data_IF_426780523976
#
_entry.id   IF_426780523976
#
_cell.length_a   1.000
_cell.length_b   1.000
_cell.length_c   1.000
_cell.angle_alpha   90.00
_cell.angle_beta   90.00
_cell.angle_gamma   90.00
#
_symmetry.space_group_name_H-M   'P 1'
#
loop_
_entity.id
_entity.type
_entity.pdbx_description
1 polymer ?
#
# COMPACT_ATOMS: atom_id res chain seq x y z
N UNK A 1 37.31 24.41 -4.06
CA UNK A 1 36.47 24.64 -3.45
C UNK A 1 36.50 23.12 -2.66
N UNK A 2 37.02 22.07 -3.37
CA UNK A 2 37.13 20.90 -2.74
C UNK A 2 38.43 20.70 -1.19
N UNK A 3 38.78 21.27 -0.80
CA UNK A 3 40.02 21.50 0.27
C UNK A 3 39.23 21.68 1.46
N UNK A 4 38.38 23.04 1.13
CA UNK A 4 38.04 23.39 2.52
C UNK A 4 36.81 22.45 2.65
N UNK A 5 35.83 21.48 2.44
CA UNK A 5 34.92 20.27 3.16
C UNK A 5 35.79 19.14 3.50
N UNK A 6 37.07 18.61 3.29
CA UNK A 6 38.25 18.18 3.92
C UNK A 6 38.42 18.32 5.41
N UNK A 7 38.74 19.32 5.42
CA UNK A 7 39.14 19.99 6.79
C UNK A 7 37.66 19.77 8.12
N UNK A 8 36.46 19.89 7.69
CA UNK A 8 35.40 19.43 8.44
C UNK A 8 35.25 18.73 9.16
N UNK A 9 35.07 17.42 8.33
CA UNK A 9 35.08 16.29 8.46
C UNK A 9 36.06 15.30 9.78
N UNK A 10 37.38 16.12 10.05
CA UNK A 10 38.46 15.75 10.74
C UNK A 10 38.20 16.30 12.37
N UNK A 11 37.31 17.61 12.49
CA UNK A 11 36.99 17.98 13.87
C UNK A 11 35.92 17.63 14.72
N UNK A 12 34.94 16.44 13.65
CA UNK A 12 34.45 16.20 14.63
C UNK A 12 34.20 14.90 14.93
N UNK A 13 35.53 14.20 14.95
CA UNK A 13 35.76 13.06 15.12
C UNK A 13 36.19 12.89 16.56
N UNK A 14 36.13 13.54 17.35
CA UNK A 14 37.08 13.71 18.72
C UNK A 14 35.95 13.97 20.10
N UNK A 15 34.77 14.45 20.21
CA UNK A 15 33.79 14.46 21.03
C UNK A 15 32.64 13.99 21.29
N UNK A 16 32.22 12.90 20.77
CA UNK A 16 31.11 12.17 21.57
C UNK A 16 31.20 10.28 21.27
N UNK A 17 32.39 10.42 22.51
CA UNK A 17 33.12 9.14 23.10
C UNK A 17 32.18 9.60 24.58
N UNK A 18 30.54 9.22 24.61
CA UNK A 18 30.10 9.70 26.13
C UNK A 18 28.72 10.34 26.67
N UNK A 19 27.53 9.62 26.02
CA UNK A 19 26.25 9.34 27.78
C UNK A 19 25.09 8.83 26.47
N UNK A 20 24.58 7.75 27.22
CA UNK A 20 23.36 6.96 27.05
C UNK A 20 22.77 7.75 28.12
N UNK A 21 21.45 7.81 27.87
CA UNK A 21 20.20 8.46 28.91
C UNK A 21 20.13 10.04 28.97
N UNK A 22 18.92 9.67 27.87
CA UNK A 22 17.52 11.09 28.25
C UNK A 22 16.55 10.81 27.86
N UNK A 23 15.56 9.96 28.31
CA UNK A 23 14.18 10.07 28.04
C UNK A 23 13.58 11.40 28.93
N UNK A 24 12.48 11.85 28.57
CA UNK A 24 11.47 13.14 28.67
C UNK A 24 11.35 14.18 28.28
N UNK A 25 10.06 14.59 27.61
CA UNK A 25 9.71 16.15 27.21
C UNK A 25 9.87 17.04 26.97
N UNK A 26 9.16 17.43 25.94
CA UNK A 26 8.25 18.61 25.77
C UNK A 26 7.05 18.44 24.30
N UNK A 27 5.84 18.47 25.32
CA UNK A 27 4.86 18.36 24.65
C UNK A 27 3.88 19.72 24.17
N UNK A 28 3.33 19.84 23.49
CA UNK A 28 2.35 20.95 23.34
C UNK A 28 2.60 22.03 21.95
N UNK A 29 2.96 21.75 20.72
CA UNK A 29 2.37 22.80 20.05
C UNK A 29 1.83 22.06 18.33
N UNK A 30 1.34 21.28 18.41
CA UNK A 30 0.85 20.19 17.46
C UNK A 30 -0.67 20.37 16.82
N UNK A 31 -1.50 20.50 18.01
CA UNK A 31 -3.08 20.75 17.98
C UNK A 31 -3.56 21.55 16.95
N UNK A 32 -3.35 22.48 16.08
CA UNK A 32 -3.94 23.01 15.42
C UNK A 32 -4.33 22.65 13.99
N UNK A 33 -5.17 22.25 13.77
CA UNK A 33 -6.36 21.62 13.04
C UNK A 33 -6.69 23.39 12.21
N UNK A 34 -6.82 23.89 10.65
CA UNK A 34 -7.05 24.81 10.69
C UNK A 34 -8.75 24.50 10.63
N UNK A 35 -9.34 25.59 11.33
CA UNK A 35 -10.63 25.77 11.58
C UNK A 35 -11.39 26.47 10.49
N UNK A 36 -12.53 25.95 10.61
CA UNK A 36 -12.94 26.71 8.60
C UNK A 36 -13.83 28.09 9.40
N UNK A 37 -13.56 29.00 8.50
CA UNK A 37 -14.35 30.36 8.80
C UNK A 37 -15.54 30.34 8.63
N UNK A 38 -15.82 30.64 9.96
CA UNK A 38 -17.41 30.93 10.43
C UNK A 38 -17.38 32.30 9.96
N UNK A 39 -18.66 32.68 9.09
CA UNK A 39 -19.15 33.84 8.41
C UNK A 39 -19.12 34.92 9.98
N UNK A 40 -18.16 36.21 10.34
CA UNK A 40 -18.55 37.38 10.50
C UNK A 40 -19.90 37.87 10.21
N UNK A 41 -20.58 38.07 10.94
CA UNK A 41 -21.86 38.86 11.11
C UNK A 41 -21.87 40.18 12.27
N UNK A 42 -22.30 41.51 11.58
CA UNK A 42 -22.93 42.35 12.27
C UNK A 42 -23.81 43.21 11.68
N UNK A 43 -24.08 43.97 12.25
CA UNK A 43 -24.80 43.97 13.93
C UNK A 43 -26.52 44.01 13.81
N UNK A 44 -26.71 43.63 14.63
CA UNK A 44 -28.20 43.98 15.43
C UNK A 44 -29.61 43.97 14.94
N UNK A 45 -30.49 43.37 14.82
CA UNK A 45 -31.85 43.01 15.87
C UNK A 45 -32.32 44.60 15.68
N UNK A 46 -33.98 44.38 14.82
CA UNK A 46 -35.28 44.60 15.32
C UNK A 46 -36.39 44.21 14.95
N UNK A 47 -37.24 43.10 15.90
CA UNK A 47 -38.22 42.75 16.20
C UNK A 47 -39.45 42.58 15.25
N UNK A 48 -40.20 41.44 15.21
CA UNK A 48 -41.70 41.58 15.16
C UNK A 48 -42.30 40.74 14.07
N UNK A 49 -42.87 39.49 13.93
CA UNK A 49 -44.15 38.60 13.58
C UNK A 49 -44.48 38.31 12.12
N UNK A 50 -44.93 36.74 12.97
CA UNK A 50 -45.97 36.30 11.74
C UNK A 50 -45.86 36.34 9.86
N UNK A 51 -45.17 35.11 9.62
CA UNK A 51 -46.23 33.91 8.86
C UNK A 51 -45.70 32.90 8.17
N UNK A 52 -46.82 32.12 7.91
CA UNK A 52 -46.21 30.50 7.93
C UNK A 52 -45.96 31.02 5.87
N UNK A 53 -44.91 29.70 6.31
CA UNK A 53 -44.59 28.46 4.64
C UNK A 53 -43.54 27.55 5.40
N UNK A 54 -44.31 26.65 5.81
CA UNK A 54 -44.12 25.21 6.10
C UNK A 54 -42.86 24.97 4.84
N UNK A 55 -41.71 25.08 4.63
CA UNK A 55 -40.28 24.86 4.39
C UNK A 55 -40.49 23.18 4.06
N UNK A 56 -40.84 22.39 2.97
CA UNK A 56 -40.88 20.89 2.82
C UNK A 56 -40.09 20.78 3.17
N UNK A 57 -39.89 18.83 4.01
CA UNK A 57 -38.97 18.13 4.35
C UNK A 57 -38.26 17.63 3.03
N UNK A 58 -37.32 17.73 2.49
CA UNK A 58 -36.61 17.74 1.64
C UNK A 58 -35.00 18.14 1.58
N UNK A 59 -34.25 17.85 3.09
CA UNK A 59 -32.72 18.39 2.70
C UNK A 59 -32.77 16.97 3.31
N UNK A 60 -32.52 15.90 2.72
CA UNK A 60 -31.56 14.66 3.28
C UNK A 60 -30.64 15.20 2.74
N UNK A 61 -29.54 15.04 4.01
CA UNK A 61 -28.12 15.00 3.86
C UNK A 61 -27.87 14.66 2.99
N UNK A 62 -26.83 15.21 1.90
CA UNK A 62 -26.13 14.47 1.01
C UNK A 62 -25.03 13.87 1.85
N UNK A 63 -24.96 12.64 2.15
CA UNK A 63 -24.54 12.07 3.07
C UNK A 63 -23.18 12.05 2.46
N UNK A 64 -21.98 12.37 2.93
CA UNK A 64 -20.70 11.73 1.97
C UNK A 64 -20.31 10.35 3.08
N UNK A 65 -20.33 9.62 2.00
CA UNK A 65 -20.18 8.10 1.85
C UNK A 65 -18.59 7.98 2.23
N UNK A 66 -18.50 7.29 3.40
CA UNK A 66 -16.55 7.70 3.83
C UNK A 66 -16.25 5.87 3.69
N UNK A 67 -14.99 5.41 2.81
CA UNK A 67 -14.56 4.49 2.00
C UNK A 67 -13.40 4.21 2.52
N UNK A 68 -12.88 3.41 3.75
CA UNK A 68 -11.49 2.99 4.05
C UNK A 68 -10.73 1.94 3.46
N UNK A 69 -9.67 2.43 2.69
CA UNK A 69 -8.91 1.71 2.44
C UNK A 69 -7.82 1.28 2.89
N UNK A 70 -7.70 -0.01 3.41
CA UNK A 70 -6.69 -1.08 4.07
C UNK A 70 -6.11 -1.77 3.71
N UNK A 71 -4.91 -2.80 4.12
CA UNK A 71 -4.52 -3.55 3.43
C UNK A 71 -2.89 -3.91 4.26
N UNK A 72 -2.63 -4.68 4.49
CA UNK A 72 -0.81 -5.23 4.93
C UNK A 72 0.11 -4.66 3.63
N UNK A 73 1.27 -3.92 4.18
CA UNK A 73 2.08 -3.70 3.09
C UNK A 73 2.16 -4.69 2.16
N UNK A 74 2.33 -3.48 0.71
CA UNK A 74 2.92 -4.65 -0.94
C UNK A 74 1.03 -5.26 -0.87
N UNK A 75 0.54 -4.46 -0.51
CA UNK A 75 -0.84 -5.36 -0.79
C UNK A 75 -1.55 -4.63 -2.14
N UNK A 76 -0.85 -3.03 -2.28
CA UNK A 76 -1.28 -2.43 -3.43
C UNK A 76 -2.14 -1.35 -3.14
N UNK A 77 -2.66 -1.04 -1.77
CA UNK A 77 -3.55 0.13 -1.45
C UNK A 77 -2.93 1.51 -2.27
N UNK A 78 -1.73 1.52 -2.04
CA UNK A 78 -1.22 2.57 -2.24
C UNK A 78 -1.21 3.29 -3.85
N UNK A 79 -1.06 1.97 -4.82
CA UNK A 79 -1.33 2.13 -6.07
C UNK A 79 -2.60 2.20 -6.56
N UNK A 80 -3.71 1.56 -5.63
CA UNK A 80 -4.87 1.75 -6.13
C UNK A 80 -5.97 3.32 -5.55
N UNK A 81 -5.32 4.30 -4.47
CA UNK A 81 -5.54 5.05 -4.23
C UNK A 81 -4.83 5.81 -4.78
N UNK A 82 -3.65 6.25 -5.66
CA UNK A 82 -3.26 7.00 -6.90
C UNK A 82 -3.82 6.80 -8.11
N UNK A 83 -4.17 5.58 -8.68
CA UNK A 83 -5.34 5.14 -9.82
C UNK A 83 -6.83 6.06 -9.70
N UNK A 84 -7.62 6.21 -8.26
CA UNK A 84 -8.77 6.68 -7.59
C UNK A 84 -8.22 8.27 -7.81
N UNK A 85 -6.80 8.64 -7.99
CA UNK A 85 -6.29 10.63 -7.86
C UNK A 85 -6.61 10.48 -8.78
N UNK A 86 -6.08 9.69 -9.80
CA UNK A 86 -5.88 9.88 -11.50
C UNK A 86 -7.78 9.85 -12.16
N UNK A 87 -8.35 8.78 -11.76
CA UNK A 87 -9.20 8.77 -12.55
C UNK A 87 -10.57 9.49 -12.23
N UNK A 88 -10.54 10.09 -10.80
CA UNK A 88 -11.65 10.84 -9.92
C UNK A 88 -11.15 11.96 -9.46
N UNK A 89 -9.72 12.16 -9.06
CA UNK A 89 -9.25 13.58 -8.57
C UNK A 89 -9.11 14.41 -9.03
N UNK A 90 -8.44 15.75 -8.68
CA UNK A 90 -7.79 16.81 -9.03
C UNK A 90 -6.41 16.32 -9.89
N UNK A 91 -5.76 16.90 -10.49
CA UNK A 91 -4.44 16.64 -11.35
C UNK A 91 -3.66 16.90 -10.26
N UNK A 92 -2.51 16.54 -10.34
CA UNK A 92 -1.97 16.77 -9.15
C UNK A 92 -0.93 18.33 -9.28
N UNK A 93 -0.98 19.03 -8.21
CA UNK A 93 -0.47 20.18 -8.23
C UNK A 93 0.93 20.28 -8.82
N UNK A 94 1.84 21.43 -9.02
CA UNK A 94 3.21 21.36 -9.44
C UNK A 94 4.25 20.98 -8.31
N UNK A 95 3.51 21.40 -6.88
CA UNK A 95 4.23 21.25 -5.20
C UNK A 95 4.56 19.72 -5.35
N UNK A 96 2.86 19.17 -5.68
CA UNK A 96 3.15 17.70 -5.28
C UNK A 96 3.42 16.66 -6.34
N UNK A 97 3.68 16.91 -7.44
CA UNK A 97 4.64 16.07 -8.75
C UNK A 97 5.93 16.69 -8.00
N UNK A 98 6.23 17.82 -7.68
CA UNK A 98 8.32 18.08 -7.43
C UNK A 98 8.35 17.03 -5.96
N UNK A 99 7.23 17.08 -5.23
CA UNK A 99 7.61 16.54 -3.88
C UNK A 99 7.79 14.90 -4.51
N UNK A 100 7.02 14.12 -5.26
CA UNK A 100 7.11 12.81 -5.75
C UNK A 100 8.53 12.65 -6.55
N UNK A 101 8.80 13.91 -7.35
CA UNK A 101 10.24 13.60 -7.89
C UNK A 101 10.85 13.34 -6.97
N UNK A 102 11.25 14.19 -5.59
CA UNK A 102 12.42 13.81 -4.63
C UNK A 102 12.32 12.69 -4.59
N UNK A 103 11.18 12.47 -3.62
CA UNK A 103 10.56 11.13 -3.05
C UNK A 103 11.44 10.02 -3.96
N UNK A 104 10.88 10.11 -5.66
CA UNK A 104 11.45 8.75 -6.52
C UNK A 104 12.47 9.06 -6.12
N UNK A 105 13.47 9.88 -6.29
CA UNK A 105 14.86 10.23 -6.86
C UNK A 105 16.05 9.54 -5.14
N UNK A 106 15.19 10.49 -3.98
CA UNK A 106 15.37 9.80 -2.80
C UNK A 106 15.78 8.24 -2.55
N UNK A 107 14.38 7.23 -2.93
CA UNK A 107 14.26 6.15 -3.08
C UNK A 107 15.11 5.27 -4.05
N UNK A 108 15.65 5.57 -4.95
CA UNK A 108 16.13 4.63 -5.85
C UNK A 108 17.51 4.26 -4.78
N UNK A 109 18.09 5.14 -4.33
CA UNK A 109 19.53 5.42 -3.75
C UNK A 109 19.33 4.52 -2.58
N UNK A 110 17.68 4.08 -1.34
CA UNK A 110 17.31 3.42 -1.11
C UNK A 110 17.52 2.30 -1.16
N UNK A 111 16.90 1.78 -2.36
CA UNK A 111 17.20 0.60 -2.68
C UNK A 111 18.13 -0.28 -3.50
N UNK A 112 19.58 0.84 -3.88
CA UNK A 112 20.24 0.53 -3.70
C UNK A 112 21.17 -0.14 -2.67
N UNK A 113 20.91 0.57 -1.48
CA UNK A 113 21.03 0.69 -0.05
C UNK A 113 20.69 -0.68 -0.06
N UNK A 114 19.48 -1.22 0.42
CA UNK A 114 19.33 -2.41 0.91
C UNK A 114 19.68 -3.84 -0.14
N UNK A 115 20.08 -3.83 -1.35
CA UNK A 115 20.73 -4.40 -2.04
C UNK A 115 22.54 -4.26 -1.67
N UNK A 116 22.48 -3.34 -1.47
CA UNK A 116 24.41 -3.38 -1.07
C UNK A 116 24.26 -4.06 0.01
N UNK A 117 23.45 -3.54 1.10
CA UNK A 117 23.77 -5.05 2.34
C UNK A 117 23.30 -6.04 2.30
N UNK A 118 22.25 -6.74 1.41
CA UNK A 118 21.77 -7.71 1.22
C UNK A 118 23.08 -8.49 0.63
N UNK A 119 23.94 -7.77 -0.25
CA UNK A 119 25.40 -8.06 -1.11
C UNK A 119 26.26 -8.71 0.23
N UNK A 120 26.34 -7.89 1.32
CA UNK A 120 27.46 -8.27 2.45
C UNK A 120 27.29 -8.97 3.19
N UNK A 121 25.78 -8.81 3.47
CA UNK A 121 25.28 -10.68 4.14
C UNK A 121 25.38 -11.91 3.28
N UNK A 122 25.06 -11.72 2.11
CA UNK A 122 25.10 -12.90 1.02
C UNK A 122 26.65 -13.07 0.69
N UNK A 123 27.39 -12.31 1.01
CA UNK A 123 29.10 -12.93 0.74
C UNK A 123 29.78 -13.25 2.33
N UNK A 124 29.18 -12.71 2.88
CA UNK A 124 29.42 -13.49 4.18
C UNK A 124 29.45 -14.86 4.37
N UNK A 125 28.17 -15.60 3.99
CA UNK A 125 27.20 -16.73 3.96
C UNK A 125 28.01 -17.24 3.04
N UNK A 126 28.85 -17.06 1.54
CA UNK A 126 29.04 -17.57 1.16
C UNK A 126 31.07 -17.58 1.52
N UNK A 127 31.43 -17.21 2.11
CA UNK A 127 32.34 -17.43 2.94
C UNK A 127 32.33 -18.86 4.18
N UNK A 128 31.21 -18.21 5.02
CA UNK A 128 31.12 -19.18 6.22
C UNK A 128 31.24 -20.81 5.76
N UNK A 129 30.42 -20.90 4.40
CA UNK A 129 29.89 -22.43 3.96
C UNK A 129 31.38 -22.38 3.13
N UNK A 130 31.89 -21.76 2.71
CA UNK A 130 33.12 -22.31 1.84
C UNK A 130 34.27 -22.93 3.46
N UNK A 131 34.54 -22.08 4.26
CA UNK A 131 35.28 -22.46 5.30
C UNK A 131 34.77 -23.87 6.04
N UNK A 132 33.63 -23.56 5.75
CA UNK A 132 32.66 -24.89 6.86
C UNK A 132 33.48 -26.50 5.78
N UNK A 133 32.62 -25.92 4.80
CA UNK A 133 33.50 -26.99 3.66
C UNK A 133 34.94 -27.78 3.45
N UNK A 134 35.95 -26.54 3.75
CA UNK A 134 37.10 -26.72 3.62
C UNK A 134 37.86 -27.87 5.13
N UNK A 135 37.06 -27.09 6.05
CA UNK A 135 37.24 -28.11 7.17
C UNK A 135 36.68 -29.49 7.32
N UNK A 136 35.66 -29.53 6.34
CA UNK A 136 35.25 -30.70 6.29
C UNK A 136 36.51 -31.94 5.28
N UNK A 137 36.23 -31.19 4.51
CA UNK A 137 37.53 -32.02 3.42
C UNK A 137 38.88 -32.14 4.29
N UNK A 138 39.36 -31.20 5.08
CA UNK A 138 40.84 -31.34 5.86
C UNK A 138 40.52 -32.69 7.12
N UNK A 139 39.67 -32.80 7.48
CA UNK A 139 38.57 -33.98 8.34
C UNK A 139 38.81 -35.30 7.57
N UNK A 140 39.09 -35.51 6.16
CA UNK A 140 38.41 -36.65 5.55
C UNK A 140 40.05 -37.41 4.94
N UNK A 141 40.67 -35.78 4.78
CA UNK A 141 42.16 -36.33 3.48
C UNK A 141 43.17 -35.36 4.16
N UNK A 142 44.06 -36.30 4.36
CA UNK A 142 45.99 -36.08 5.01
C UNK A 142 46.39 -36.32 3.01
N UNK A 143 46.14 -35.29 2.18
CA UNK A 143 46.41 -35.56 0.49
C UNK A 143 46.57 -34.44 0.19
N UNK A 144 47.81 -33.70 -0.66
CA UNK A 144 47.87 -32.71 -1.51
C UNK A 144 46.36 -32.70 -2.03
N UNK A 145 46.46 -31.35 -1.75
CA UNK A 145 45.23 -30.38 -3.46
C UNK A 145 45.66 -29.46 -3.31
N UNK A 146 46.57 -28.94 -4.63
CA UNK A 146 46.71 -27.58 -5.05
C UNK A 146 44.88 -27.09 -5.71
N UNK A 147 44.53 -26.34 -4.48
CA UNK A 147 43.24 -25.45 -4.82
C UNK A 147 43.96 -24.23 -6.00
N UNK A 148 43.26 -24.30 -6.97
CA UNK A 148 43.00 -23.04 -7.80
C UNK A 148 42.29 -22.05 -6.68
N UNK A 149 43.37 -21.27 -6.59
CA UNK A 149 42.84 -20.05 -5.76
C UNK A 149 41.45 -19.25 -6.16
N UNK A 150 41.05 -18.75 -7.64
CA UNK A 150 40.76 -18.02 -8.33
C UNK A 150 39.68 -17.85 -8.86
N UNK A 151 38.43 -19.10 -7.61
CA UNK A 151 37.52 -18.66 -7.87
C UNK A 151 36.80 -17.38 -7.02
N UNK A 152 36.83 -15.95 -7.36
CA UNK A 152 36.56 -14.85 -6.39
C UNK A 152 34.87 -15.55 -6.54
N UNK A 153 34.41 -14.84 -4.81
CA UNK A 153 33.73 -14.31 -4.16
C UNK A 153 32.83 -14.21 -5.24
N UNK A 154 31.76 -14.63 -5.86
CA UNK A 154 30.66 -14.04 -6.66
C UNK A 154 30.23 -12.83 -6.17
N UNK A 155 30.30 -12.15 -5.27
CA UNK A 155 29.64 -11.12 -4.30
C UNK A 155 31.16 -10.09 -4.40
N UNK A 156 32.02 -10.38 -5.04
CA UNK A 156 33.06 -9.46 -4.54
C UNK A 156 33.15 -8.19 -5.74
N UNK A 157 33.16 -6.92 -4.89
CA UNK A 157 32.55 -5.78 -5.65
C UNK A 157 34.17 -5.06 -5.95
N UNK A 158 34.66 -4.06 -7.04
CA UNK A 158 35.52 -3.92 -7.49
C UNK A 158 36.17 -2.77 -6.04
N UNK A 159 37.26 -2.77 -5.72
CA UNK A 159 37.61 -1.54 -4.91
C UNK A 159 37.11 -0.28 -5.06
N UNK A 160 36.75 0.28 -5.77
CA UNK A 160 36.10 1.71 -6.44
C UNK A 160 34.26 1.55 -5.95
N UNK A 161 34.00 0.71 -6.32
CA UNK A 161 32.19 0.36 -6.16
C UNK A 161 32.23 0.13 -4.90
N UNK A 162 32.86 -0.89 -4.48
CA UNK A 162 33.09 -1.01 -2.64
C UNK A 162 33.00 0.43 -2.02
N UNK A 163 34.07 1.09 -1.48
CA UNK A 163 34.47 3.04 -1.07
C UNK A 163 33.12 3.26 -1.22
N UNK A 164 32.08 3.51 -2.59
CA UNK A 164 30.88 4.04 -2.87
C UNK A 164 30.01 3.47 -1.71
N UNK A 165 29.96 1.91 -1.90
CA UNK A 165 29.05 1.14 -1.29
C UNK A 165 29.06 1.47 0.03
N UNK A 166 30.25 0.95 0.58
CA UNK A 166 30.61 1.52 2.19
C UNK A 166 29.84 2.92 2.62
N UNK A 167 30.66 4.14 1.64
CA UNK A 167 29.87 5.09 2.07
C UNK A 167 28.50 5.47 2.27
N UNK A 168 28.12 4.72 0.89
CA UNK A 168 26.30 5.47 0.75
C UNK A 168 25.74 4.27 1.72
N UNK A 169 26.10 2.86 2.86
CA UNK A 169 25.24 2.29 3.88
C UNK A 169 25.92 3.15 5.13
N UNK A 170 27.07 3.86 5.25
CA UNK A 170 27.20 4.27 6.19
C UNK A 170 26.04 6.10 6.26
N UNK A 171 25.81 6.54 5.37
CA UNK A 171 24.79 7.41 5.16
C UNK A 171 23.90 7.21 5.34
N UNK A 172 23.44 5.74 4.74
CA UNK A 172 21.78 5.31 5.35
C UNK A 172 21.92 4.98 6.70
N UNK A 173 22.62 4.28 7.26
CA UNK A 173 22.94 3.81 9.19
C UNK A 173 23.16 5.54 9.35
N UNK A 174 23.07 6.34 9.18
CA UNK A 174 23.56 7.76 9.58
C UNK A 174 21.51 8.67 10.17
N UNK A 175 21.20 8.09 9.05
CA UNK A 175 19.67 9.28 8.98
C UNK A 175 20.08 9.69 7.95
N UNK A 176 20.94 10.25 7.45
CA UNK A 176 21.27 11.23 6.62
C UNK A 176 20.95 11.35 5.14
N UNK A 177 20.00 10.27 4.64
CA UNK A 177 19.62 9.86 3.23
C UNK A 177 19.35 11.60 2.47
N UNK A 178 18.02 11.96 3.44
CA UNK A 178 17.31 12.49 2.83
C UNK A 178 18.11 14.36 2.96
N UNK A 179 19.35 14.41 3.63
CA UNK A 179 20.59 15.50 3.23
C UNK A 179 21.22 15.05 2.41
N UNK A 180 21.29 14.55 1.67
CA UNK A 180 22.52 14.11 0.76
C UNK A 180 21.74 14.08 -0.84
N UNK A 181 20.52 13.00 -0.52
CA UNK A 181 19.39 12.78 -1.70
C UNK A 181 18.28 13.91 -1.83
N UNK A 182 17.88 14.27 -2.84
CA UNK A 182 17.94 14.22 -4.15
C UNK A 182 19.32 15.00 -4.70
N UNK A 183 19.57 16.30 -3.58
CA UNK A 183 20.62 16.95 -4.22
C UNK A 183 22.37 16.48 -4.89
N UNK A 184 22.40 15.64 -4.70
CA UNK A 184 24.36 14.85 -5.23
C UNK A 184 23.04 13.70 -6.50
N UNK A 185 22.14 13.36 -6.24
CA UNK A 185 21.75 12.28 -6.99
C UNK A 185 22.20 12.25 -8.77
N UNK A 186 22.74 13.73 -9.35
CA UNK A 186 23.00 13.82 -10.66
C UNK A 186 24.96 13.16 -10.42
N UNK A 187 25.78 13.27 -9.66
CA UNK A 187 26.52 13.05 -9.38
C UNK A 187 27.40 11.61 -9.33
N UNK A 188 26.46 11.42 -8.75
CA UNK A 188 26.23 9.80 -8.50
C UNK A 188 25.87 8.80 -9.25
N UNK A 189 24.92 8.95 -10.30
CA UNK A 189 24.28 8.65 -10.88
C UNK A 189 24.99 7.44 -12.22
N UNK A 190 25.86 7.93 -12.54
CA UNK A 190 26.95 7.11 -13.46
C UNK A 190 27.42 5.77 -12.81
N UNK A 191 27.61 6.03 -11.23
CA UNK A 191 27.92 4.98 -10.03
C UNK A 191 27.09 4.16 -9.98
N UNK A 192 25.81 4.63 -9.72
CA UNK A 192 24.61 4.30 -9.40
C UNK A 192 24.28 2.90 -10.29
N UNK A 193 24.78 3.37 -11.70
CA UNK A 193 24.49 2.60 -12.92
C UNK A 193 25.18 1.66 -12.88
N UNK A 194 26.54 1.58 -13.32
CA UNK A 194 27.53 0.67 -12.76
C UNK A 194 27.50 -0.07 -11.41
N UNK A 195 27.41 -0.23 -10.47
CA UNK A 195 26.70 -0.82 -9.46
C UNK A 195 25.49 -1.66 -9.76
N UNK A 196 24.30 -1.24 -10.34
CA UNK A 196 23.42 -1.90 -10.54
C UNK A 196 23.59 -3.23 -11.16
N UNK A 197 24.55 -2.50 -12.84
CA UNK A 197 24.52 -3.84 -13.72
C UNK A 197 26.01 -4.85 -13.05
N UNK A 198 26.58 -4.42 -11.68
CA UNK A 198 27.73 -5.48 -11.38
C UNK A 198 27.21 -6.64 -11.26
N UNK A 199 27.93 -7.46 -11.62
CA UNK A 199 27.47 -9.40 -11.52
C UNK A 199 27.06 -9.60 -10.31
N UNK A 200 27.75 -8.81 -8.86
CA UNK A 200 27.27 -9.33 -7.64
C UNK A 200 25.92 -8.76 -7.44
N UNK A 201 25.85 -7.48 -7.89
CA UNK A 201 24.48 -6.71 -7.06
C UNK A 201 23.49 -7.72 -8.35
N UNK A 202 23.58 -7.82 -9.33
CA UNK A 202 22.08 -9.16 -9.74
C UNK A 202 22.60 -10.46 -9.25
N UNK A 203 23.61 -10.69 -8.88
CA UNK A 203 22.69 -11.84 -7.94
C UNK A 203 22.81 -12.10 -6.98
N UNK A 204 22.32 -10.82 -6.44
CA UNK A 204 21.84 -10.39 -4.76
C UNK A 204 20.39 -10.46 -5.43
N UNK A 205 20.44 -9.59 -6.41
CA UNK A 205 18.89 -9.21 -6.79
C UNK A 205 18.04 -10.99 -7.29
N UNK A 206 18.69 -11.74 -7.68
CA UNK A 206 18.09 -12.47 -7.60
C UNK A 206 17.16 -13.41 -6.67
N UNK A 207 18.21 -13.40 -5.57
CA UNK A 207 17.77 -13.72 -4.46
C UNK A 207 16.78 -12.44 -3.36
N UNK A 208 16.38 -11.67 -4.05
CA UNK A 208 15.62 -10.41 -3.61
C UNK A 208 14.39 -11.36 -2.56
N UNK A 209 13.59 -12.42 -3.08
CA UNK A 209 12.80 -13.27 -1.98
C UNK A 209 13.23 -13.23 -0.47
N UNK A 210 14.12 -13.12 -0.40
CA UNK A 210 14.97 -12.95 0.98
C UNK A 210 15.27 -11.60 1.31
N UNK A 211 15.17 -10.60 0.88
CA UNK A 211 15.17 -8.88 0.79
C UNK A 211 14.10 -8.23 1.50
N UNK A 212 13.29 -8.41 2.40
CA UNK A 212 12.15 -8.27 2.47
C UNK A 212 11.72 -6.88 2.48
N UNK A 213 12.81 -5.51 2.80
CA UNK A 213 12.22 -4.02 2.74
C UNK A 213 12.93 -3.48 1.06
N UNK A 214 12.84 -4.83 0.28
CA UNK A 214 13.24 -4.35 -1.15
C UNK A 214 11.79 -4.67 -2.01
N UNK A 215 11.44 -3.35 -2.38
CA UNK A 215 10.25 -3.40 -2.91
C UNK A 215 10.17 -4.19 -4.70
N UNK A 216 8.84 -4.45 -4.75
CA UNK A 216 8.99 -4.93 -6.41
C UNK A 216 9.22 -3.83 -7.49
N UNK A 217 8.70 -2.77 -7.18
CA UNK A 217 9.08 -1.90 -8.04
C UNK A 217 10.74 -1.41 -8.34
N UNK A 218 11.63 -1.93 -7.36
CA UNK A 218 13.04 -1.42 -7.19
C UNK A 218 13.80 -1.84 -8.67
N UNK A 219 13.71 -2.40 -9.04
CA UNK A 219 14.30 -2.47 -10.30
C UNK A 219 13.79 -2.01 -11.19
N UNK A 220 12.47 -1.29 -11.88
CA UNK A 220 12.02 -0.36 -12.84
C UNK A 220 12.60 0.93 -12.15
N UNK A 221 12.88 1.35 -11.67
CA UNK A 221 13.48 2.52 -11.02
C UNK A 221 14.99 2.58 -11.25
N UNK A 222 15.80 1.54 -10.88
CA UNK A 222 17.43 1.25 -10.69
C UNK A 222 17.39 0.81 -12.56
N UNK A 223 17.06 0.39 -13.13
CA UNK A 223 16.95 0.45 -14.83
C UNK A 223 17.10 1.76 -15.28
N UNK A 224 16.37 2.62 -14.69
CA UNK A 224 16.36 4.39 -15.44
C UNK A 224 17.08 5.20 -14.42
N UNK A 225 18.23 4.64 -13.45
CA UNK A 225 18.89 5.69 -12.72
C UNK A 225 19.46 6.96 -13.26
N UNK A 226 19.75 6.85 -14.34
CA UNK A 226 20.78 7.94 -15.31
C UNK A 226 19.43 8.95 -15.56
N UNK A 227 18.24 8.36 -15.75
CA UNK A 227 16.98 9.47 -16.18
C UNK A 227 16.64 9.90 -15.27
N UNK A 228 16.21 9.27 -14.29
CA UNK A 228 15.33 10.08 -12.92
C UNK A 228 16.33 10.45 -12.07
N UNK A 229 17.64 10.79 -11.98
CA UNK A 229 18.79 11.99 -11.84
C UNK A 229 19.13 12.65 -12.37
N UNK A 230 18.37 13.02 -13.91
CA UNK A 230 18.63 14.20 -14.56
C UNK A 230 17.55 15.15 -14.11
N UNK A 231 18.11 16.63 -13.95
CA UNK A 231 17.31 17.74 -13.64
C UNK A 231 15.68 18.18 -13.83
N UNK A 232 15.99 17.63 -15.37
CA UNK A 232 14.84 17.75 -16.34
C UNK A 232 14.00 16.90 -16.02
N UNK A 233 13.98 15.60 -15.57
CA UNK A 233 13.10 14.68 -14.98
C UNK A 233 12.07 15.05 -14.75
N UNK A 234 10.90 14.75 -15.40
CA UNK A 234 9.55 14.65 -14.81
C UNK A 234 8.97 13.21 -14.21
N UNK A 235 8.27 12.77 -13.43
CA UNK A 235 7.80 12.06 -13.01
C UNK A 235 6.37 11.69 -13.78
N UNK A 236 6.76 10.77 -14.91
CA UNK A 236 5.69 9.95 -15.84
C UNK A 236 4.45 9.29 -14.73
N UNK A 237 3.30 8.97 -15.10
CA UNK A 237 2.21 8.62 -14.46
C UNK A 237 2.52 7.20 -13.99
N UNK A 238 3.35 6.36 -14.70
CA UNK A 238 3.63 5.75 -14.05
C UNK A 238 4.83 5.45 -13.11
N UNK A 239 5.51 6.24 -13.01
CA UNK A 239 6.54 6.39 -12.11
C UNK A 239 5.68 6.75 -11.02
N UNK A 240 4.68 7.59 -10.87
CA UNK A 240 3.87 7.97 -9.89
C UNK A 240 3.20 6.87 -9.33
N UNK A 241 2.74 6.20 -10.07
CA UNK A 241 2.14 4.59 -9.98
C UNK A 241 2.74 3.94 -8.65
N UNK A 242 4.30 3.64 -9.29
CA UNK A 242 5.14 2.88 -8.87
C UNK A 242 5.81 2.87 -7.69
N UNK A 243 5.93 4.48 -7.27
CA UNK A 243 6.90 5.19 -6.36
C UNK A 243 6.25 5.06 -5.02
N UNK A 244 6.70 3.81 -4.36
CA UNK A 244 6.66 3.50 -2.76
C UNK A 244 6.11 4.78 -2.08
N UNK A 245 5.55 4.78 -0.66
CA UNK A 245 6.13 6.41 -0.14
C UNK A 245 5.57 7.49 -0.40
N UNK A 246 4.64 7.60 -1.29
CA UNK A 246 4.12 8.73 -1.94
C UNK A 246 3.15 9.35 -1.17
N UNK A 247 3.01 8.71 0.31
CA UNK A 247 2.01 9.21 1.20
C UNK A 247 2.37 10.23 2.22
N UNK A 248 1.80 11.00 2.52
CA UNK A 248 2.13 12.14 3.97
C UNK A 248 2.40 11.73 4.72
N UNK A 249 3.85 12.40 5.62
CA UNK A 249 4.29 10.95 6.94
C UNK A 249 3.47 10.82 7.81
N UNK A 250 2.29 11.44 8.23
CA UNK A 250 1.04 10.89 9.01
C UNK A 250 0.15 9.43 9.01
N UNK A 251 0.68 9.05 7.75
CA UNK A 251 0.19 8.24 7.09
C UNK A 251 -1.34 7.78 6.22
N UNK A 252 -2.22 8.68 6.40
CA UNK A 252 -3.49 9.09 5.95
C UNK A 252 -3.12 9.93 4.90
N UNK A 253 -4.01 9.82 3.90
CA UNK A 253 -4.65 10.13 2.51
C UNK A 253 -6.08 9.97 1.80
N UNK A 254 -5.89 11.27 1.81
CA UNK A 254 -8.19 10.92 1.51
C UNK A 254 -8.46 11.96 0.18
N UNK A 255 -9.41 11.26 -1.05
CA UNK A 255 -9.45 12.03 -1.77
C UNK A 255 -11.11 11.75 -1.90
N UNK A 256 -11.88 12.63 -2.35
CA UNK A 256 -13.01 13.06 -2.59
C UNK A 256 -13.66 12.98 -4.16
N UNK A 257 -14.67 12.10 -4.47
CA UNK A 257 -15.35 11.60 -5.48
C UNK A 257 -16.58 11.53 -5.81
N UNK A 258 -16.92 11.52 -6.46
CA UNK A 258 -18.43 11.17 -7.15
C UNK A 258 -18.21 10.44 -8.48
N UNK A 259 -19.36 9.47 -8.46
CA UNK A 259 -19.15 8.69 -9.74
C UNK A 259 -20.24 9.31 -10.42
N UNK A 260 -19.71 9.71 -11.82
CA UNK A 260 -20.63 10.02 -12.72
C UNK A 260 -21.60 9.66 -13.55
N UNK A 261 -22.64 9.66 -12.93
CA UNK A 261 -24.07 8.70 -13.78
C UNK A 261 -24.44 9.51 -15.00
N UNK A 262 -23.58 9.41 -15.76
CA UNK A 262 -23.89 9.88 -17.33
C UNK A 262 -23.82 8.99 -18.30
N UNK A 263 -24.66 7.90 -18.06
CA UNK A 263 -25.31 7.07 -18.98
C UNK A 263 -25.72 7.88 -20.09
N UNK A 264 -24.89 8.26 -21.16
CA UNK A 264 -25.20 9.22 -22.03
C UNK A 264 -26.25 8.10 -23.13
N UNK A 265 -27.62 8.17 -22.48
CA UNK A 265 -28.32 7.42 -23.67
C UNK A 265 -30.21 7.47 -23.06
N UNK A 266 -29.86 8.80 -21.97
CA UNK A 266 -31.72 8.97 -22.20
C UNK A 266 -31.84 10.61 -21.83
N UNK A 267 -31.63 11.74 -22.92
CA UNK A 267 -32.69 12.64 -22.66
C UNK A 267 -32.89 13.18 -24.28
N UNK A 268 -33.31 12.22 -25.18
CA UNK A 268 -34.08 12.80 -26.32
C UNK A 268 -35.82 12.93 -25.71
N UNK A 269 -36.03 13.73 -25.20
CA UNK A 269 -37.75 14.22 -24.93
C UNK A 269 -38.04 13.97 -23.62
N UNK A 270 -38.09 14.46 -22.54
CA UNK A 270 -39.04 15.08 -21.61
C UNK A 270 -38.45 16.66 -20.89
N UNK A 271 -38.96 17.74 -21.15
CA UNK A 271 -38.93 19.06 -20.26
C UNK A 271 -40.04 18.54 -19.44
N UNK A 272 -39.93 19.01 -17.78
CA UNK A 272 -40.69 18.41 -17.10
C UNK A 272 -40.27 17.49 -15.90
N UNK A 273 -39.26 17.27 -15.20
CA UNK A 273 -39.14 16.37 -13.74
C UNK A 273 -37.98 17.32 -13.42
N UNK A 274 -37.54 18.34 -12.13
CA UNK A 274 -36.56 18.16 -11.46
C UNK A 274 -36.50 17.15 -10.43
N UNK A 275 -35.71 16.17 -11.10
CA UNK A 275 -35.88 14.99 -9.69
C UNK A 275 -34.24 14.67 -9.95
N UNK A 276 -33.14 16.01 -9.44
CA UNK A 276 -31.76 15.87 -9.35
C UNK A 276 -31.61 14.51 -8.15
N UNK A 277 -31.32 13.20 -8.57
CA UNK A 277 -31.15 12.36 -7.57
C UNK A 277 -29.48 12.77 -6.74
N UNK A 278 -29.56 12.65 -5.45
CA UNK A 278 -28.17 13.10 -5.31
C UNK A 278 -26.90 12.85 -5.81
N UNK A 279 -26.38 13.69 -5.85
CA UNK A 279 -25.04 12.72 -6.56
C UNK A 279 -23.94 12.33 -5.23
N UNK A 280 -24.22 10.89 -5.30
CA UNK A 280 -23.41 10.51 -4.04
C UNK A 280 -21.79 10.49 -3.81
N UNK A 281 -21.58 11.82 -3.24
CA UNK A 281 -20.30 12.01 -3.15
C UNK A 281 -19.36 10.92 -1.64
N UNK A 282 -18.21 10.46 -2.79
CA UNK A 282 -17.47 9.28 -1.76
C UNK A 282 -16.43 10.25 -1.52
N UNK A 283 -15.92 9.53 -0.34
CA UNK A 283 -14.76 10.12 -0.08
C UNK A 283 -13.75 8.73 0.60
N UNK A 284 -12.47 8.62 -0.23
CA UNK A 284 -11.67 7.19 -0.02
C UNK A 284 -10.13 7.46 0.97
N UNK A 285 -10.38 7.32 1.96
CA UNK A 285 -9.33 7.57 2.96
C UNK A 285 -8.60 6.29 2.91
N UNK A 286 -7.36 6.60 2.92
CA UNK A 286 -6.31 5.57 2.80
C UNK A 286 -5.64 5.27 3.86
N UNK A 287 -5.54 3.85 5.09
CA UNK A 287 -4.69 3.78 5.88
C UNK A 287 -3.10 3.36 5.44
N UNK A 288 -1.82 3.88 5.71
CA UNK A 288 -0.24 3.16 5.81
C UNK A 288 -0.54 1.80 6.76
N UNK A 289 -0.16 0.92 6.17
CA UNK A 289 0.38 -0.54 7.52
C UNK A 289 1.57 -0.02 8.40
N UNK A 290 2.25 1.13 7.82
CA UNK A 290 3.57 1.66 8.31
C UNK A 290 3.02 2.68 9.56
N UNK A 291 1.51 3.30 9.94
CA UNK A 291 1.35 4.26 10.44
C UNK A 291 0.67 3.84 11.77
N UNK A 292 0.25 4.47 12.60
CA UNK A 292 0.93 4.23 14.07
C UNK A 292 1.42 3.08 14.71
N UNK A 293 2.31 2.70 14.71
CA UNK A 293 2.90 1.78 15.63
C UNK A 293 2.25 1.81 16.80
N UNK A 294 1.51 0.70 17.54
CA UNK A 294 1.32 -0.10 18.83
C UNK A 294 0.40 0.60 19.39
N UNK A 295 -1.09 0.90 18.56
CA UNK A 295 -2.24 1.02 19.35
C UNK A 295 -3.12 0.89 17.81
N UNK A 296 -4.11 -0.20 18.72
CA UNK A 296 -5.41 -0.48 18.07
C UNK A 296 -6.00 0.44 17.78
N UNK A 297 -5.48 1.34 18.89
CA UNK A 297 -6.53 3.60 19.09
C UNK A 297 -6.60 3.57 17.92
N UNK A 298 -5.98 3.41 16.70
CA UNK A 298 -6.29 4.19 15.58
C UNK A 298 -7.64 3.50 14.76
N UNK A 299 -8.21 2.47 15.03
CA UNK A 299 -9.38 1.83 14.62
C UNK A 299 -10.74 2.84 15.36
N UNK A 300 -10.47 3.44 16.29
CA UNK A 300 -11.57 4.47 16.57
C UNK A 300 -11.74 5.18 16.46
N UNK A 301 -10.52 5.87 15.61
CA UNK A 301 -10.65 7.24 14.60
C UNK A 301 -11.48 6.83 13.21
N UNK A 302 -12.03 5.94 13.42
CA UNK A 302 -12.94 5.54 11.86
C UNK A 302 -14.42 5.08 12.32
N UNK A 303 -15.31 5.58 13.17
CA UNK A 303 -16.54 5.34 13.58
C UNK A 303 -17.61 5.56 12.61
N UNK A 304 -17.19 6.35 11.82
CA UNK A 304 -18.55 7.14 10.46
C UNK A 304 -18.02 6.49 9.41
N UNK A 305 -17.49 5.74 9.12
CA UNK A 305 -17.06 4.77 7.85
C UNK A 305 -17.78 3.74 7.39
N UNK A 306 -18.49 4.51 6.28
CA UNK A 306 -19.58 3.65 5.40
C UNK A 306 -19.43 2.28 5.29
N UNK A 307 -17.74 2.00 4.69
CA UNK A 307 -17.61 1.07 4.62
C UNK A 307 -16.73 0.38 4.05
N UNK A 308 -15.72 -0.39 4.38
CA UNK A 308 -14.32 -1.27 4.50
C UNK A 308 -13.96 -1.99 2.82
N UNK A 309 -12.85 -0.91 2.25
CA UNK A 309 -12.33 -2.04 1.74
C UNK A 309 -10.72 -2.56 1.86
N UNK A 310 -10.78 -3.87 1.77
CA UNK A 310 -10.07 -4.48 2.33
C UNK A 310 -8.71 -5.14 1.01
N UNK A 311 -7.88 -4.40 1.01
CA UNK A 311 -6.78 -4.84 -0.23
C UNK A 311 -6.16 -6.13 0.06
N UNK A 312 -5.94 -7.26 -0.64
CA UNK A 312 -4.86 -8.19 -0.45
C UNK A 312 -4.52 -8.62 -1.59
N UNK A 313 -2.68 -8.72 -1.54
CA UNK A 313 -2.35 -9.29 -2.79
C UNK A 313 -2.47 -10.82 -3.01
N UNK A 314 -3.16 -11.29 -4.04
CA UNK A 314 -2.95 -12.37 -4.40
C UNK A 314 -1.84 -13.02 -4.60
N UNK A 315 -0.65 -12.24 -5.43
CA UNK A 315 0.44 -12.99 -5.06
C UNK A 315 1.29 -13.60 -3.51
N UNK A 316 0.65 -13.09 -2.62
CA UNK A 316 0.80 -13.22 -1.16
C UNK A 316 1.66 -14.69 -0.76
N UNK A 317 0.19 -15.60 -1.50
CA UNK A 317 0.75 -17.01 -0.45
C UNK A 317 1.65 -17.77 -0.88
N UNK A 318 2.79 -17.52 -1.52
CA UNK A 318 3.93 -17.73 -1.39
C UNK A 318 5.03 -16.72 -0.60
N UNK A 319 5.01 -15.79 -0.56
CA UNK A 319 6.07 -15.14 0.62
C UNK A 319 5.78 -15.03 1.43
N UNK A 320 7.22 -15.34 2.53
CA UNK A 320 7.11 -15.23 3.74
C UNK A 320 7.39 -13.63 4.00
N UNK A 321 6.68 -13.55 5.27
CA UNK A 321 6.83 -12.09 5.64
C UNK A 321 7.36 -12.71 7.06
N UNK A 322 8.73 -11.70 7.39
CA UNK A 322 9.58 -11.57 8.32
C UNK A 322 10.16 -10.28 9.41
N UNK A 323 8.88 -9.63 10.23
CA UNK A 323 9.17 -8.69 10.45
C UNK A 323 9.40 -8.48 12.18
N UNK A 324 10.84 -7.76 12.40
CA UNK A 324 11.40 -8.10 13.47
C UNK A 324 12.00 -9.64 14.07
N UNK A 325 11.50 -9.30 15.25
CA UNK A 325 12.40 -10.99 15.49
C UNK A 325 11.20 -12.33 15.76
N UNK A 326 10.19 -12.37 15.27
CA UNK A 326 9.15 -13.00 14.87
C UNK A 326 9.64 -14.07 13.98
N UNK A 327 9.27 -15.21 13.65
CA UNK A 327 9.23 -16.78 13.39
C UNK A 327 8.57 -15.85 11.61
N UNK A 328 9.54 -16.38 10.92
CA UNK A 328 8.51 -16.39 9.43
C UNK A 328 7.41 -16.69 8.95
N UNK A 329 6.41 -16.15 8.48
CA UNK A 329 4.97 -16.34 8.55
C UNK A 329 4.70 -16.26 7.31
N UNK A 330 4.20 -16.73 6.37
CA UNK A 330 2.99 -16.74 4.89
C UNK A 330 2.72 -15.50 5.11
N UNK A 331 2.80 -14.92 4.27
CA UNK A 331 2.16 -13.11 4.30
C UNK A 331 0.46 -13.55 3.73
N UNK A 332 0.05 -14.55 3.48
CA UNK A 332 -1.32 -14.70 2.81
C UNK A 332 -2.03 -15.32 4.62
N UNK A 333 -1.27 -15.98 5.22
CA UNK A 333 -1.29 -16.50 6.89
C UNK A 333 -1.83 -14.50 7.26
N UNK A 334 -0.83 -14.27 7.47
CA UNK A 334 -0.72 -12.71 7.78
C UNK A 334 -2.14 -11.89 7.73
N UNK A 335 -2.12 -11.76 6.45
CA UNK A 335 -3.39 -11.16 5.83
C UNK A 335 -5.09 -11.77 6.04
N UNK A 336 -4.91 -12.88 6.28
CA UNK A 336 -5.87 -13.55 7.34
C UNK A 336 -6.27 -13.07 8.78
N UNK A 337 -5.29 -13.39 9.45
CA UNK A 337 -5.22 -13.07 10.67
C UNK A 337 -5.31 -11.42 10.82
N UNK A 338 -5.10 -10.55 9.91
CA UNK A 338 -4.88 -8.85 10.17
C UNK A 338 -6.87 -8.73 9.74
N UNK A 339 -7.57 -9.80 8.89
CA UNK A 339 -8.85 -9.29 7.96
C UNK A 339 -9.62 -10.02 9.54
N UNK A 340 -9.28 -10.97 10.03
CA UNK A 340 -10.20 -11.47 10.83
C UNK A 340 -10.06 -10.50 12.16
N UNK A 341 -8.85 -10.07 12.57
CA UNK A 341 -8.82 -8.91 13.52
C UNK A 341 -9.70 -7.16 13.24
N UNK A 342 -9.75 -6.98 12.17
CA UNK A 342 -10.46 -5.84 11.51
C UNK A 342 -12.04 -6.11 11.54
N UNK A 343 -12.60 -7.49 11.57
CA UNK A 343 -13.90 -8.08 11.19
C UNK A 343 -14.70 -7.86 12.44
N UNK A 344 -13.62 -8.19 13.60
CA UNK A 344 -14.17 -8.55 14.75
C UNK A 344 -13.93 -7.27 15.46
N UNK A 345 -13.43 -6.03 15.00
CA UNK A 345 -13.51 -4.95 16.17
C UNK A 345 -14.68 -4.37 16.12
N UNK A 346 -14.86 -3.51 17.13
CA UNK A 346 -16.32 -2.86 17.53
C UNK A 346 -16.63 -1.99 16.70
N UNK A 347 -15.64 -1.04 16.23
CA UNK A 347 -16.11 0.23 15.51
C UNK A 347 -16.38 -0.71 13.95
N UNK A 348 -16.31 -1.69 13.90
CA UNK A 348 -16.45 -2.38 12.12
C UNK A 348 -17.96 -3.45 12.39
N UNK A 349 -18.48 -3.81 13.49
CA UNK A 349 -19.52 -4.68 13.69
C UNK A 349 -20.71 -4.24 12.90
N UNK A 350 -20.76 -2.95 12.46
CA UNK A 350 -22.38 -2.64 11.34
C UNK A 350 -21.22 -2.50 10.10
N UNK A 351 -19.85 -2.18 9.57
CA UNK A 351 -19.78 -1.40 8.60
C UNK A 351 -19.80 -2.65 7.43
N UNK A 352 -19.86 -2.06 6.24
CA UNK A 352 -19.65 -3.06 5.34
C UNK A 352 -18.40 -3.21 4.38
N UNK A 353 -18.10 -4.60 4.58
CA UNK A 353 -17.00 -5.17 3.99
C UNK A 353 -16.86 -5.45 2.49
N UNK A 354 -15.98 -4.64 2.06
CA UNK A 354 -15.45 -5.48 0.57
C UNK A 354 -14.20 -5.65 -0.19
N UNK A 355 -13.98 -6.98 -0.19
CA UNK A 355 -12.99 -7.61 -0.51
C UNK A 355 -11.93 -7.09 -1.46
N UNK A 356 -10.96 -6.45 -1.99
CA UNK A 356 -10.14 -6.61 -3.57
C UNK A 356 -8.85 -7.38 -3.16
N UNK A 357 -8.50 -8.34 -4.03
CA UNK A 357 -7.48 -9.13 -4.39
C UNK A 357 -7.41 -9.33 -5.73
N UNK A 358 -5.96 -8.27 -5.37
CA UNK A 358 -5.03 -7.28 -6.24
C UNK A 358 -4.11 -8.28 -6.77
N UNK A 359 -3.47 -7.53 -7.45
CA UNK A 359 -2.11 -7.92 -8.32
C UNK A 359 -2.69 -9.35 -8.97
N UNK A 360 -3.70 -9.25 -9.32
CA UNK A 360 -4.12 -10.41 -10.19
C UNK A 360 -3.77 -10.90 -11.77
N UNK A 361 -2.74 -10.08 -11.82
CA UNK A 361 -1.49 -9.77 -12.91
C UNK A 361 -0.69 -10.63 -12.79
N UNK A 362 0.07 -10.53 -11.45
CA UNK A 362 1.53 -11.08 -11.11
C UNK A 362 0.53 -12.82 -10.53
N UNK A 363 -0.18 -13.02 -10.17
CA UNK A 363 -1.46 -13.99 -9.87
C UNK A 363 -1.28 -15.14 -11.20
N UNK A 364 -1.97 -14.78 -11.87
CA UNK A 364 -2.33 -15.27 -13.15
C UNK A 364 -0.77 -15.65 -13.72
N UNK A 365 0.39 -15.40 -13.64
CA UNK A 365 1.58 -15.72 -13.76
C UNK A 365 2.46 -16.62 -13.15
N UNK A 366 2.23 -16.02 -12.18
CA UNK A 366 2.49 -17.26 -10.67
C UNK A 366 2.11 -18.59 -10.24
N UNK A 367 1.14 -18.63 -10.79
CA UNK A 367 0.59 -19.80 -10.04
C UNK A 367 0.18 -20.94 -11.51
N UNK A 368 1.11 -20.71 -12.64
CA UNK A 368 1.62 -21.79 -13.60
C UNK A 368 3.04 -22.48 -13.12
N UNK A 369 3.67 -21.55 -11.89
CA UNK A 369 4.72 -21.82 -11.73
C UNK A 369 5.05 -22.87 -10.63
N UNK A 370 4.08 -21.78 -9.48
CA UNK A 370 3.80 -22.85 -7.76
C UNK A 370 2.15 -22.92 -7.57
N UNK A 371 2.10 -23.98 -7.15
CA UNK A 371 1.10 -24.09 -6.33
C UNK A 371 -0.19 -23.70 -5.53
N UNK A 372 -1.01 -23.39 -6.01
CA UNK A 372 -1.73 -22.89 -4.03
C UNK A 372 -1.65 -23.19 -3.02
N UNK A 373 -1.36 -24.86 -3.22
CA UNK A 373 -1.28 -25.80 -1.80
C UNK A 373 0.10 -25.51 -1.19
N UNK A 374 0.63 -24.42 -1.04
CA UNK A 374 2.13 -24.20 -0.73
C UNK A 374 1.88 -23.08 0.75
N UNK A 375 0.78 -22.54 0.03
CA UNK A 375 -0.05 -21.88 1.45
C UNK A 375 -1.12 -23.30 2.30
N UNK A 376 -0.42 -22.77 3.40
CA UNK A 376 -1.22 -23.96 4.67
C UNK A 376 -2.53 -23.93 4.65
N UNK A 377 -3.23 -22.86 3.88
CA UNK A 377 -4.67 -22.16 4.27
C UNK A 377 -5.44 -23.07 3.08
N UNK A 378 -4.61 -22.96 1.76
CA UNK A 378 -4.95 -23.51 0.96
C UNK A 378 -4.72 -25.20 0.41
N UNK A 379 -4.18 -25.86 1.02
CA UNK A 379 -4.16 -27.26 0.98
C UNK A 379 -4.83 -28.14 0.65
N UNK A 380 -6.76 -27.99 0.70
CA UNK A 380 -7.42 -28.56 0.27
C UNK A 380 -7.53 -28.04 -1.69
N UNK A 381 -7.22 -27.22 -2.66
CA UNK A 381 -7.25 -26.61 -3.70
C UNK A 381 -7.00 -28.14 -4.36
N UNK A 382 -7.74 -28.22 -5.24
CA UNK A 382 -7.79 -28.93 -6.25
C UNK A 382 -8.88 -28.83 -7.74
N UNK A 383 -7.40 -28.24 -8.55
CA UNK A 383 -8.34 -27.62 -9.90
C UNK A 383 -9.06 -28.52 -10.51
N UNK A 384 -10.25 -28.66 -10.42
CA UNK A 384 -11.05 -29.50 -11.37
C UNK A 384 -10.64 -29.02 -12.96
N UNK A 385 -9.58 -30.50 -13.68
CA UNK A 385 -9.84 -30.09 -15.09
C UNK A 385 -11.07 -30.69 -16.16
N UNK A 386 -12.32 -29.51 -15.83
CA UNK A 386 -13.51 -29.31 -16.53
C UNK A 386 -12.84 -29.31 -18.19
N UNK A 387 -13.08 -30.11 -19.15
CA UNK A 387 -12.96 -30.39 -20.32
C UNK A 387 -13.76 -29.17 -21.58
N UNK A 388 -14.70 -28.07 -20.87
CA UNK A 388 -15.55 -27.70 -21.16
C UNK A 388 -15.83 -26.00 -20.88
N UNK A 389 -14.92 -25.46 -20.23
CA UNK A 389 -14.84 -23.81 -20.27
C UNK A 389 -13.34 -23.41 -20.17
N UNK A 390 -13.15 -22.32 -21.07
CA UNK A 390 -11.85 -21.18 -21.56
C UNK A 390 -11.53 -20.81 -20.01
N UNK A 391 -11.67 -21.42 -19.15
CA UNK A 391 -11.58 -20.73 -17.54
C UNK A 391 -9.96 -21.05 -17.28
N UNK A 392 -9.11 -19.92 -17.30
CA UNK A 392 -7.78 -20.13 -16.50
C UNK A 392 -7.55 -20.88 -15.39
N UNK A 393 -5.98 -22.00 -15.21
CA UNK A 393 -5.94 -22.08 -13.82
C UNK A 393 -5.84 -20.65 -13.10
N UNK A 394 -5.74 -19.66 -12.70
CA UNK A 394 -6.01 -18.71 -12.19
C UNK A 394 -7.28 -18.30 -11.79
N UNK A 395 -8.27 -18.38 -13.24
CA UNK A 395 -10.25 -18.30 -12.22
C UNK A 395 -10.31 -18.98 -11.43
N UNK A 396 -10.33 -20.29 -11.29
CA UNK A 396 -10.31 -21.09 -10.87
C UNK A 396 -10.09 -21.13 -9.30
N UNK A 397 -8.74 -20.72 -9.29
CA UNK A 397 -7.86 -20.19 -7.76
C UNK A 397 -8.33 -19.41 -7.02
N UNK A 398 -8.57 -18.41 -8.30
CA UNK A 398 -9.02 -16.91 -7.58
C UNK A 398 -10.24 -17.11 -7.19
N UNK A 399 -11.46 -17.76 -7.37
CA UNK A 399 -12.92 -18.33 -6.58
C UNK A 399 -12.58 -19.30 -5.81
N UNK A 400 -11.51 -19.79 -5.51
CA UNK A 400 -10.94 -20.55 -4.33
C UNK A 400 -10.39 -19.85 -3.07
N UNK A 401 -9.56 -18.88 -3.55
CA UNK A 401 -9.15 -17.54 -2.48
C UNK A 401 -10.57 -17.31 -2.13
N UNK A 402 -11.35 -16.68 -2.84
CA UNK A 402 -12.52 -15.72 -2.92
C UNK A 402 -13.46 -16.43 -1.57
N UNK A 403 -13.59 -17.65 -1.93
CA UNK A 403 -14.37 -18.44 -1.21
C UNK A 403 -13.82 -18.49 0.13
N UNK A 404 -12.62 -18.92 0.32
CA UNK A 404 -11.99 -19.09 1.74
C UNK A 404 -12.04 -17.66 2.11
N UNK A 405 -12.13 -16.66 1.78
CA UNK A 405 -12.26 -15.39 2.48
C UNK A 405 -13.98 -15.25 2.78
N UNK A 406 -14.69 -15.04 1.93
CA UNK A 406 -16.08 -15.50 2.38
C UNK A 406 -16.81 -15.94 3.57
N UNK A 407 -15.66 -17.75 3.59
CA UNK A 407 -16.22 -18.50 4.53
C UNK A 407 -15.90 -17.55 5.84
N UNK A 408 -14.43 -17.05 5.87
CA UNK A 408 -14.17 -16.65 6.97
C UNK A 408 -15.03 -15.43 7.67
N UNK A 409 -15.56 -14.89 6.69
CA UNK A 409 -16.33 -13.54 7.03
C UNK A 409 -17.59 -13.71 7.42
N UNK A 410 -18.22 -14.95 6.79
CA UNK A 410 -19.16 -15.45 7.17
C UNK A 410 -19.79 -16.32 8.86
N UNK A 411 -18.59 -16.66 9.02
CA UNK A 411 -17.99 -17.57 10.36
C UNK A 411 -18.35 -16.22 11.14
N UNK A 412 -17.59 -15.22 11.00
CA UNK A 412 -17.49 -14.12 11.65
C UNK A 412 -19.04 -13.43 12.38
N UNK A 413 -19.37 -12.86 11.01
CA UNK A 413 -20.34 -12.23 10.89
C UNK A 413 -21.96 -12.19 10.62
N UNK A 414 -22.24 -13.86 10.22
CA UNK A 414 -23.28 -14.16 9.34
C UNK A 414 -23.47 -13.23 8.32
N UNK A 415 -22.63 -12.47 7.75
CA UNK A 415 -23.28 -11.61 5.85
C UNK A 415 -22.13 -12.13 5.25
N UNK A 416 -22.93 -11.92 3.94
CA UNK A 416 -21.89 -11.95 2.88
C UNK A 416 -20.91 -11.21 2.56
N UNK A 417 -19.61 -11.59 2.62
CA UNK A 417 -18.77 -10.66 2.07
C UNK A 417 -18.71 -10.61 0.12
N UNK A 418 -18.35 -9.14 -0.12
CA UNK A 418 -18.49 -9.05 -1.07
C UNK A 418 -16.68 -9.06 -1.64
N UNK A 419 -16.61 -9.43 -2.93
CA UNK A 419 -15.13 -9.61 -3.15
C UNK A 419 -15.17 -9.47 -5.14
N UNK A 420 -14.30 -8.66 -5.00
CA UNK A 420 -13.84 -7.99 -6.71
C UNK A 420 -12.59 -8.48 -6.63
N UNK A 421 -12.05 -9.13 -8.03
CA UNK A 421 -10.16 -8.96 -8.73
C UNK A 421 -9.85 -7.82 -9.29
N UNK A 422 -8.97 -7.33 -8.97
CA UNK A 422 -8.18 -5.82 -9.43
C UNK A 422 -6.59 -5.87 -9.77
N UNK A 423 -6.55 -5.13 -10.95
CA UNK A 423 -5.30 -4.59 -10.85
C UNK A 423 -4.93 -3.25 -10.75
N UNK A 424 -4.08 -3.14 -10.09
CA UNK A 424 -4.18 -1.32 -9.71
C UNK A 424 -3.35 -0.64 -10.49
N UNK A 425 -2.54 -1.48 -11.67
CA UNK A 425 -1.77 -0.76 -12.36
C UNK A 425 -2.09 0.19 -13.46
N UNK A 426 -3.94 -0.78 -14.00
CA UNK A 426 -4.13 -0.62 -14.90
C UNK A 426 -5.50 0.18 -14.03
N UNK A 427 -6.21 1.21 -15.17
CA UNK A 427 -7.07 2.29 -14.81
C UNK A 427 -8.56 1.67 -15.01
N UNK A 428 -8.91 1.26 -15.75
CA UNK A 428 -9.98 0.21 -16.30
C UNK A 428 -10.64 -0.65 -15.04
N UNK A 429 -9.82 -1.71 -14.63
CA UNK A 429 -9.81 -2.09 -13.73
C UNK A 429 -10.12 -1.86 -12.09
N UNK A 430 -9.40 -0.60 -12.18
CA UNK A 430 -9.61 0.10 -10.96
C UNK A 430 -10.85 0.94 -10.72
N UNK A 431 -10.93 1.31 -11.67
CA UNK A 431 -12.74 2.17 -12.22
C UNK A 431 -13.55 0.96 -11.77
N UNK A 432 -13.54 -0.07 -12.55
CA UNK A 432 -14.58 -1.20 -12.01
C UNK A 432 -14.83 -1.84 -10.67
N UNK A 433 -13.71 -2.15 -10.27
CA UNK A 433 -13.45 -2.45 -8.53
C UNK A 433 -14.27 -1.27 -8.18
N UNK A 434 -14.16 0.31 -8.18
CA UNK A 434 -14.50 0.92 -7.34
C UNK A 434 -15.81 1.24 -7.51
N UNK A 435 -15.98 1.31 -9.10
CA UNK A 435 -18.28 1.02 -8.94
C UNK A 435 -18.76 0.09 -8.61
N UNK A 436 -17.87 -0.88 -8.28
CA UNK A 436 -18.58 -1.91 -7.74
C UNK A 436 -19.07 -1.99 -6.07
N UNK A 437 -18.18 -1.59 -5.87
CA UNK A 437 -17.68 -0.98 -4.10
C UNK A 437 -19.06 0.06 -4.22
N UNK A 438 -19.54 0.75 -4.39
CA UNK A 438 -19.68 1.77 -4.91
C UNK A 438 -21.46 1.28 -5.24
N UNK A 439 -21.83 0.50 -5.82
CA UNK A 439 -22.96 -0.70 -5.76
C UNK A 439 -23.26 -1.09 -4.74
N UNK A 440 -22.30 -2.26 -4.30
CA UNK A 440 -22.04 -2.49 -2.74
C UNK A 440 -22.87 -1.43 -1.87
N UNK A 441 -22.48 -0.21 -1.37
CA UNK A 441 -22.84 0.51 -0.23
C UNK A 441 -23.89 0.69 -1.06
N UNK A 442 -24.50 1.26 -2.38
CA UNK A 442 -25.89 1.67 -2.53
C UNK A 442 -26.97 0.73 -2.16
N UNK A 443 -26.22 -0.72 -2.30
CA UNK A 443 -27.30 -1.60 -2.14
C UNK A 443 -27.58 -2.06 -0.56
N UNK A 444 -26.73 -2.00 0.23
CA UNK A 444 -26.63 -2.07 1.61
C UNK A 444 -27.63 -0.81 2.33
N UNK A 445 -27.42 -0.02 1.89
CA UNK A 445 -28.18 1.46 2.11
C UNK A 445 -29.71 1.50 1.91
N UNK A 446 -29.98 0.91 0.71
CA UNK A 446 -31.23 0.64 0.13
C UNK A 446 -32.05 -0.39 1.08
N UNK A 447 -31.02 -1.39 1.42
CA UNK A 447 -31.74 -2.44 2.07
C UNK A 447 -31.90 -2.44 3.73
N UNK A 448 -31.19 -1.06 4.38
CA UNK A 448 -31.50 -0.98 5.10
C UNK A 448 -33.03 0.31 5.08
N UNK A 449 -33.31 0.75 4.01
CA UNK A 449 -34.46 1.64 3.87
C UNK A 449 -36.14 0.72 3.80
N UNK A 450 -35.43 -0.37 3.24
CA UNK A 450 -36.75 -0.99 2.95
C UNK A 450 -36.71 -2.20 4.11
N UNK A 451 -35.81 -2.23 5.10
CA UNK A 451 -35.93 -3.34 6.15
C UNK A 451 -36.66 -2.33 7.35
N UNK A 452 -36.62 -1.04 7.28
CA UNK A 452 -37.25 0.40 7.87
C UNK A 452 -38.59 -0.08 7.97
N UNK A 453 -39.10 0.46 6.47
CA UNK A 453 -40.44 0.54 6.01
C UNK A 453 -41.05 -0.46 6.26
N UNK A 454 -40.51 -1.87 6.68
CA UNK A 454 -41.16 -3.06 7.34
C UNK A 454 -42.11 -2.95 8.46
N UNK A 455 -40.93 -2.62 9.30
CA UNK A 455 -41.59 -2.36 11.02
C UNK A 455 -42.51 -1.46 11.24
N UNK A 456 -42.43 -0.31 10.29
CA UNK A 456 -43.68 0.56 10.57
C UNK A 456 -45.37 0.35 10.07
N UNK A 457 -45.53 -0.89 9.22
CA UNK A 457 -46.59 -1.12 8.78
C UNK A 457 -46.85 -2.91 9.60
N UNK A 458 -46.86 -3.11 10.54
CA UNK A 458 -47.06 -4.24 11.07
C UNK A 458 -48.53 -3.81 12.37
N UNK A 459 -48.14 -2.84 12.93
CA UNK A 459 -49.53 -2.58 13.99
C UNK A 459 -50.77 -2.12 13.11
N UNK A 460 -51.28 -2.32 11.80
CA UNK A 460 -52.37 -2.04 11.23
C UNK A 460 -53.08 -3.07 10.53
N UNK A 461 -53.07 -4.09 11.76
CA UNK A 461 -54.55 -5.36 11.12
C UNK A 461 -55.59 -5.04 11.98
N UNK A 462 -56.32 -4.18 12.06
CA UNK A 462 -57.76 -4.20 12.58
C UNK A 462 -58.48 -4.84 11.04
N UNK A 463 -58.80 -5.67 11.28
CA UNK A 463 -60.02 -6.55 10.91
C UNK A 463 -60.09 -8.07 11.69
N UNK A 464 -60.43 -8.06 13.14
CA UNK A 464 -61.15 -8.54 13.77
C UNK A 464 -63.00 -8.66 13.90
N UNK A 465 -63.53 -8.87 13.32
CA UNK A 465 -65.25 -8.68 13.49
C UNK A 465 -66.08 -9.90 13.16
N UNK A 466 -66.61 -10.24 13.99
CA UNK A 466 -67.40 -11.37 14.36
C UNK A 466 -67.39 -12.85 14.14
#
# INVERSE_FOLDING_TARGET
>A
MMVRMRKKVKTTLKETYGRRQALTRFVCSLWSIPIPLSNTRGPKEDTTTLSGRSVPVSMENIRCQKLLLFGLEGSGTSTLFKQMKFIYGNEPTEDEVQNIKLLIQSSMYRYLGILLEGRERFEEEALKEKRTSSLQILNHSRGEIRTDESKLCIFSLNPRLKQFSDWLLHIIASGDLSTYFPAAAREYSPLVDEIWKDPAIQETYKRRSELHSLPDTAKYFLDQVIKISSNDYEPSEEDILYAEGVTPNNGLAFIEFSFDDHSAKSNVYDEDTECQLPLNRYQLIRVSSKGPHDSDKWMDMFEDVTAVVFSVALSDYDEIWSLGHGPPQNKMLVNRDLFESLVRHRCFKNVTFVLVLNKYDVFEDKIRKVPLVVCEWFKEFRPLKTRHYNQSLANYAYHYVAHKFKELYSSITGRKLFVWPSIARERSSVDEAFRYVGEVVKWEVEKDRICSMGDENSDNSFYSTE
#
